data_IF_691610924015
#
_entry.id   IF_691610924015
#
_cell.length_a   1.000
_cell.length_b   1.000
_cell.length_c   1.000
_cell.angle_alpha   90.00
_cell.angle_beta   90.00
_cell.angle_gamma   90.00
#
_symmetry.space_group_name_H-M   'P 1'
#
loop_
_entity.id
_entity.type
_entity.pdbx_description
1 polymer ?
#
# COMPACT_ATOMS: atom_id res chain seq x y z
N UNK A 1 4.47 10.62 -13.87
CA UNK A 1 3.77 9.94 -14.10
C UNK A 1 2.95 8.45 -13.30
N UNK A 2 1.82 8.67 -12.67
CA UNK A 2 1.64 8.13 -12.04
C UNK A 2 1.09 6.19 -12.41
N UNK A 3 1.84 5.12 -11.76
CA UNK A 3 1.62 4.29 -12.54
C UNK A 3 0.51 3.27 -12.02
N UNK A 4 -0.87 2.70 -12.90
CA UNK A 4 -1.83 2.67 -12.40
C UNK A 4 -1.79 1.01 -12.15
N UNK A 5 -2.70 0.40 -11.47
CA UNK A 5 -3.05 -1.11 -11.17
C UNK A 5 -3.17 -1.98 -12.16
N UNK A 6 -3.72 -1.36 -13.19
CA UNK A 6 -4.03 -2.11 -14.57
C UNK A 6 -2.70 -2.42 -15.38
N UNK A 7 -1.59 -1.24 -14.97
CA UNK A 7 -0.10 -0.91 -15.57
C UNK A 7 0.50 -1.91 -15.11
N UNK A 8 0.25 -2.58 -13.78
CA UNK A 8 0.89 -3.28 -12.92
C UNK A 8 0.50 -4.74 -13.53
N UNK A 9 -0.91 -4.69 -13.45
CA UNK A 9 -1.54 -6.20 -14.21
C UNK A 9 -0.42 -6.74 -15.49
N UNK A 10 -0.67 -5.46 -16.59
CA UNK A 10 -0.02 -5.93 -17.86
C UNK A 10 0.95 -6.19 -17.64
N UNK A 11 2.04 -5.55 -16.65
CA UNK A 11 3.44 -5.80 -16.27
C UNK A 11 3.89 -7.07 -16.46
N UNK A 12 3.11 -8.14 -14.69
CA UNK A 12 3.47 -8.95 -14.15
C UNK A 12 2.80 -9.85 -15.25
N UNK A 13 1.85 -9.75 -16.38
CA UNK A 13 1.57 -10.76 -16.97
C UNK A 13 2.55 -11.32 -18.25
N UNK A 14 3.61 -10.41 -18.50
CA UNK A 14 4.42 -10.04 -19.65
C UNK A 14 5.88 -10.79 -18.67
N UNK A 15 5.62 -10.85 -17.31
CA UNK A 15 6.95 -11.46 -16.77
C UNK A 15 6.71 -12.73 -16.02
N UNK A 16 7.14 -13.44 -16.70
CA UNK A 16 6.87 -14.86 -16.50
C UNK A 16 7.67 -15.67 -15.15
N UNK A 17 8.90 -15.28 -14.93
CA UNK A 17 9.97 -15.56 -14.02
C UNK A 17 9.95 -14.59 -12.73
N UNK A 18 9.87 -15.48 -11.45
CA UNK A 18 9.65 -14.73 -10.17
C UNK A 18 10.84 -13.79 -9.93
N UNK A 19 12.24 -14.13 -10.50
CA UNK A 19 12.97 -13.39 -10.23
C UNK A 19 12.93 -12.25 -10.80
N UNK A 20 12.20 -11.70 -11.71
CA UNK A 20 11.53 -10.94 -12.52
C UNK A 20 10.82 -10.10 -12.44
N UNK A 21 9.99 -10.50 -11.91
CA UNK A 21 8.44 -10.04 -11.05
C UNK A 21 9.51 -9.39 -9.67
N UNK A 22 9.95 -10.27 -8.94
CA UNK A 22 10.80 -9.51 -7.57
C UNK A 22 11.65 -8.15 -7.86
N UNK A 23 12.13 -8.16 -9.27
CA UNK A 23 13.05 -7.02 -9.45
C UNK A 23 11.91 -6.18 -9.55
N UNK A 24 11.06 -6.03 -10.83
CA UNK A 24 9.82 -5.03 -10.87
C UNK A 24 8.86 -4.67 -9.40
N UNK A 25 8.67 -5.81 -8.55
CA UNK A 25 8.26 -5.12 -7.49
C UNK A 25 9.41 -3.85 -6.80
N UNK A 26 10.79 -4.47 -6.30
CA UNK A 26 11.45 -3.30 -6.20
C UNK A 26 11.94 -2.29 -6.50
N UNK A 27 11.69 -2.14 -8.18
CA UNK A 27 11.57 -0.71 -9.21
C UNK A 27 10.36 0.05 -8.58
N UNK A 28 9.16 -0.95 -8.64
CA UNK A 28 7.94 -0.03 -7.95
C UNK A 28 8.40 0.70 -6.81
N UNK A 29 8.83 0.09 -5.21
CA UNK A 29 8.92 0.57 -4.44
C UNK A 29 9.85 1.64 -4.75
N UNK A 30 10.66 1.96 -6.01
CA UNK A 30 11.87 3.53 -6.00
C UNK A 30 10.98 4.56 -6.72
N UNK A 31 9.51 4.37 -6.74
CA UNK A 31 8.68 5.49 -7.55
C UNK A 31 8.04 5.81 -6.02
N UNK A 32 8.03 5.00 -4.99
CA UNK A 32 7.35 5.88 -4.17
C UNK A 32 7.81 7.73 -3.70
N UNK A 33 6.89 8.05 -3.42
CA UNK A 33 7.64 9.64 -3.02
C UNK A 33 8.18 9.58 -1.88
N UNK A 34 9.26 10.39 -1.61
CA UNK A 34 9.99 10.52 -0.64
C UNK A 34 8.82 10.65 0.61
N UNK A 35 9.53 10.14 2.40
CA UNK A 35 8.67 10.29 3.18
C UNK A 35 9.63 11.36 4.07
N UNK A 36 9.16 12.00 4.86
CA UNK A 36 9.87 13.35 5.51
C UNK A 36 10.10 12.67 6.82
N UNK A 37 11.39 13.14 7.37
CA UNK A 37 11.58 12.49 8.28
C UNK A 37 11.12 12.38 9.76
N UNK A 38 10.70 13.66 9.71
CA UNK A 38 9.38 13.67 10.47
C UNK A 38 8.27 13.01 10.64
N UNK A 39 7.87 12.39 9.57
CA UNK A 39 6.89 11.31 9.63
C UNK A 39 7.32 9.78 9.74
N UNK A 40 8.49 9.14 9.95
CA UNK A 40 8.95 8.04 10.33
C UNK A 40 9.19 8.17 12.07
N UNK A 41 7.79 8.37 12.52
CA UNK A 41 6.98 8.38 13.83
C UNK A 41 6.86 7.06 14.48
N UNK A 42 6.68 6.73 15.50
CA UNK A 42 6.05 5.54 16.33
C UNK A 42 4.47 5.53 15.81
N UNK A 43 3.56 7.04 15.60
CA UNK A 43 2.37 6.99 15.50
C UNK A 43 2.16 6.36 13.90
N UNK A 44 3.23 6.44 12.65
CA UNK A 44 3.23 5.80 11.74
C UNK A 44 3.66 4.63 11.52
N UNK A 45 4.53 4.37 12.77
CA UNK A 45 4.86 2.67 12.30
C UNK A 45 3.78 2.01 12.28
N UNK A 46 3.47 1.13 11.37
CA UNK A 46 2.90 -0.43 11.04
C UNK A 46 3.51 -1.57 12.24
N UNK A 47 3.19 -1.60 13.15
CA UNK A 47 3.22 -3.20 14.05
C UNK A 47 2.66 -4.64 13.16
N UNK A 48 3.11 -5.17 14.05
CA UNK A 48 3.22 -7.01 12.80
C UNK A 48 3.78 -7.22 11.97
N UNK A 49 5.15 -6.10 11.40
CA UNK A 49 6.25 -6.19 10.11
C UNK A 49 7.21 -6.63 10.77
N UNK A 50 7.94 -7.71 10.02
CA UNK A 50 9.38 -7.87 10.52
C UNK A 50 10.29 -6.61 9.81
N UNK A 51 10.07 -5.75 8.72
CA UNK A 51 11.01 -5.21 8.73
C UNK A 51 10.19 -3.64 9.25
N UNK A 52 10.80 -2.57 9.53
CA UNK A 52 10.50 -1.21 9.57
C UNK A 52 9.33 -0.82 8.52
N UNK A 53 8.41 -0.28 8.76
CA UNK A 53 7.23 0.25 7.77
C UNK A 53 6.29 1.15 8.47
N UNK A 54 6.69 2.29 8.01
CA UNK A 54 5.62 3.82 8.15
C UNK A 54 4.42 3.98 7.11
N UNK A 55 3.52 4.30 7.76
CA UNK A 55 2.36 4.94 6.81
C UNK A 55 2.10 5.67 7.51
N UNK A 56 1.83 7.38 6.53
CA UNK A 56 1.61 8.53 6.75
C UNK A 56 0.28 8.68 6.47
N UNK A 57 -0.26 9.31 7.13
CA UNK A 57 -1.75 9.82 6.60
C UNK A 57 -2.16 10.82 5.97
N UNK A 58 -2.56 11.30 5.01
CA UNK A 58 -3.15 12.87 4.89
C UNK A 58 -5.10 12.74 4.44
N UNK A 59 -5.81 13.42 4.95
CA UNK A 59 -6.77 13.96 5.12
C UNK A 59 -7.11 15.09 3.84
N UNK A 60 -7.60 15.09 2.60
CA UNK A 60 -7.49 15.30 1.54
C UNK A 60 -9.50 16.53 1.18
N UNK A 61 -9.78 17.10 2.25
CA UNK A 61 -10.81 17.72 1.40
C UNK A 61 -11.22 18.76 0.60
N UNK A 62 -10.42 18.82 0.01
CA UNK A 62 -10.73 19.77 -1.37
C UNK A 62 -11.48 19.67 -2.25
N UNK A 63 -11.47 17.97 -2.65
CA UNK A 63 -12.05 17.76 -3.67
C UNK A 63 -14.01 17.39 -3.92
N UNK A 64 -13.95 17.98 -2.63
CA UNK A 64 -15.85 18.12 -2.78
C UNK A 64 -16.56 17.14 -1.27
N UNK A 65 -17.21 16.85 -1.57
CA UNK A 65 -18.23 16.58 -0.51
C UNK A 65 -17.32 15.45 0.67
N UNK A 66 -16.87 14.29 0.18
CA UNK A 66 -16.32 12.71 0.52
C UNK A 66 -14.44 13.57 0.76
N UNK A 67 -14.17 13.32 2.06
CA UNK A 67 -12.77 13.04 1.94
C UNK A 67 -11.76 12.15 1.36
N UNK A 68 -10.59 12.50 0.46
CA UNK A 68 -9.67 11.77 0.30
C UNK A 68 -8.83 10.99 1.19
N UNK A 69 -8.36 9.86 1.25
CA UNK A 69 -7.38 9.31 1.96
C UNK A 69 -6.18 9.04 1.15
N UNK A 70 -4.94 10.27 1.13
CA UNK A 70 -3.75 10.12 1.10
C UNK A 70 -2.59 9.66 1.90
N UNK A 71 -1.86 8.67 0.88
CA UNK A 71 -0.83 7.65 2.23
C UNK A 71 0.89 8.12 1.64
N UNK A 72 1.65 8.47 2.31
CA UNK A 72 3.37 8.29 1.71
C UNK A 72 3.49 7.12 2.66
N UNK A 73 4.07 6.28 2.29
CA UNK A 73 5.02 5.17 2.70
C UNK A 73 6.51 4.78 2.48
N UNK A 74 6.21 4.22 3.54
CA UNK A 74 8.45 3.55 3.73
C UNK A 74 8.34 2.64 4.44
N UNK A 75 9.95 1.56 3.77
CA UNK A 75 10.37 0.80 4.88
C UNK A 75 11.69 0.72 4.64
N UNK A 76 12.38 0.44 5.27
CA UNK A 76 13.82 -0.07 5.26
C UNK A 76 14.45 -1.42 4.59
N UNK A 77 13.12 -2.41 4.16
CA UNK A 77 13.65 -3.54 2.97
C UNK A 77 12.88 -2.85 1.74
N UNK A 78 13.53 -2.87 0.65
CA UNK A 78 13.27 -2.52 -0.66
C UNK A 78 12.36 -3.64 -1.24
N UNK A 79 11.88 -4.82 -0.83
CA UNK A 79 10.72 -5.32 -1.75
C UNK A 79 9.49 -5.12 -0.99
N UNK A 80 9.79 -4.68 0.23
CA UNK A 80 8.74 -4.30 1.16
C UNK A 80 8.36 -3.15 0.74
N UNK A 81 9.43 -1.81 0.20
CA UNK A 81 8.72 -0.61 -0.53
C UNK A 81 8.17 -0.88 -1.64
N UNK A 82 8.21 -1.99 -2.16
CA UNK A 82 7.95 -2.05 -3.48
C UNK A 82 6.01 -2.85 -3.45
N UNK A 83 5.98 -3.81 -2.76
CA UNK A 83 4.77 -4.16 -1.72
C UNK A 83 3.96 -2.42 -1.65
N UNK A 84 4.16 -1.82 -0.74
CA UNK A 84 3.67 -0.39 -0.21
C UNK A 84 3.28 0.05 -1.53
N UNK A 85 4.04 0.28 -2.69
CA UNK A 85 3.81 1.11 -3.77
C UNK A 85 2.28 0.39 -4.49
N UNK A 86 2.71 -0.62 -4.75
CA UNK A 86 1.50 -1.09 -5.34
C UNK A 86 0.14 -1.24 -4.05
N UNK A 87 0.36 -1.25 -2.85
CA UNK A 87 -1.20 -1.19 -2.08
C UNK A 87 -1.27 0.58 -1.97
N UNK A 88 -0.55 1.57 -1.89
CA UNK A 88 -1.18 2.79 -2.37
C UNK A 88 -1.53 3.29 -3.66
N UNK A 89 -0.86 2.31 -4.58
CA UNK A 89 -2.18 2.33 -5.95
C UNK A 89 -3.03 2.13 -5.93
N UNK A 90 -3.98 1.20 -4.96
CA UNK A 90 -4.83 0.93 -4.98
C UNK A 90 -5.67 1.63 -3.75
N UNK A 91 -5.56 2.03 -2.75
CA UNK A 91 -5.96 2.71 -1.49
C UNK A 91 -5.78 3.96 -1.65
N UNK A 92 -4.42 4.95 -1.93
CA UNK A 92 -4.25 6.12 -1.72
C UNK A 92 -4.85 7.04 -2.84
N UNK A 93 -5.61 8.06 -2.24
CA UNK A 93 -6.06 9.06 -3.27
C UNK A 93 -7.77 8.22 -3.41
N UNK A 94 -8.35 8.00 -2.37
CA UNK A 94 -9.78 7.53 -2.73
C UNK A 94 -10.50 7.68 -1.47
N UNK A 95 -12.03 7.68 -1.27
CA UNK A 95 -12.49 7.87 -0.46
C UNK A 95 -12.56 6.84 0.41
N UNK A 96 -13.15 7.07 1.65
CA UNK A 96 -13.21 6.17 2.42
C UNK A 96 -13.78 4.74 2.01
N UNK A 97 -14.69 4.89 1.74
CA UNK A 97 -16.01 3.59 1.42
C UNK A 97 -15.37 2.78 0.00
N UNK A 98 -14.32 4.04 -1.06
CA UNK A 98 -13.87 3.07 -1.91
C UNK A 98 -12.63 2.27 -1.28
N UNK A 99 -12.34 2.53 -0.36
CA UNK A 99 -11.08 1.44 0.53
C UNK A 99 -11.61 0.82 0.95
N UNK A 100 -12.86 0.81 1.60
CA UNK A 100 -13.37 -0.38 2.22
C UNK A 100 -13.71 -1.90 1.11
N UNK A 101 -14.39 -1.08 -0.32
CA UNK A 101 -14.59 -1.59 -1.01
C UNK A 101 -13.81 -2.74 -1.52
N UNK A 102 -12.36 -2.12 -1.60
CA UNK A 102 -11.29 -2.84 -2.42
C UNK A 102 -10.43 -3.67 -1.68
N UNK A 103 -10.06 -4.85 -2.05
CA UNK A 103 -10.05 -6.30 -1.33
C UNK A 103 -8.51 -6.08 -1.61
N UNK A 104 -7.85 -5.72 -1.42
CA UNK A 104 -6.22 -5.37 -1.56
C UNK A 104 -5.61 -6.90 -1.86
N UNK A 105 -6.36 -7.77 -0.29
CA UNK A 105 -5.34 -9.01 0.03
C UNK A 105 -5.61 -9.60 -1.51
N UNK A 106 -7.17 -9.93 -1.96
CA UNK A 106 -7.66 -10.22 -3.25
C UNK A 106 -6.36 -10.30 -4.33
N UNK A 107 -5.83 -8.79 -4.53
CA UNK A 107 -5.52 -8.39 -5.80
C UNK A 107 -3.93 -8.45 -5.69
N UNK A 108 -3.61 -8.61 -4.37
CA UNK A 108 -1.93 -9.72 -4.04
C UNK A 108 -2.02 -10.90 -4.64
N UNK A 109 -2.75 -11.58 -4.03
CA UNK A 109 -3.25 -13.28 -4.57
C UNK A 109 -3.35 -13.62 -5.91
N UNK A 110 -4.00 -12.40 -6.65
CA UNK A 110 -4.19 -12.72 -8.29
C UNK A 110 -2.54 -12.44 -8.37
N UNK A 111 -1.49 -11.71 -8.16
CA UNK A 111 -0.21 -11.70 -8.66
C UNK A 111 0.92 -12.83 -8.16
N UNK A 112 0.21 -13.82 -6.99
CA UNK A 112 0.76 -14.54 -6.65
C UNK A 112 1.51 -14.68 -5.38
N UNK A 113 1.58 -13.85 -4.32
CA UNK A 113 2.07 -13.24 -3.59
C UNK A 113 1.91 -13.89 -2.56
N UNK A 114 0.39 -14.89 -2.44
CA UNK A 114 0.52 -16.11 -1.40
C UNK A 114 1.55 -17.24 -1.22
N UNK A 115 2.08 -17.25 -2.21
CA UNK A 115 2.95 -18.80 -2.30
C UNK A 115 4.32 -17.51 -2.54
N UNK A 116 4.54 -16.47 -2.46
CA UNK A 116 5.62 -16.46 -2.86
C UNK A 116 6.50 -15.11 -2.10
N UNK A 117 5.56 -14.89 -0.77
CA UNK A 117 5.98 -14.08 0.42
C UNK A 117 6.39 -15.16 1.24
N UNK A 118 6.96 -15.07 2.21
CA UNK A 118 7.30 -15.60 3.78
C UNK A 118 6.46 -14.90 4.39
N UNK A 119 6.47 -15.88 5.61
CA UNK A 119 4.86 -15.55 6.24
C UNK A 119 4.82 -14.37 7.01
N UNK A 120 6.02 -13.91 7.77
CA UNK A 120 6.04 -12.71 8.06
C UNK A 120 6.46 -11.61 7.21
N UNK A 121 6.51 -11.68 5.85
CA UNK A 121 6.40 -10.85 5.04
C UNK A 121 4.37 -10.65 4.70
N UNK A 122 3.75 -11.89 4.54
CA UNK A 122 2.74 -11.86 4.45
C UNK A 122 1.95 -11.49 5.73
N UNK A 123 1.87 -11.55 6.92
CA UNK A 123 1.46 -10.65 7.91
C UNK A 123 1.70 -9.48 8.07
N UNK A 124 2.68 -8.71 7.16
CA UNK A 124 3.06 -7.52 7.72
C UNK A 124 2.07 -6.30 6.17
N UNK A 125 2.02 -7.60 5.45
CA UNK A 125 0.97 -6.88 4.30
C UNK A 125 -0.25 -6.97 4.78
N UNK A 126 -0.68 -7.96 5.28
CA UNK A 126 -2.00 -7.89 6.17
C UNK A 126 -2.24 -6.24 7.24
N UNK A 127 -1.43 -6.47 7.92
CA UNK A 127 -1.04 -5.27 8.85
C UNK A 127 -1.21 -3.87 8.28
N UNK A 128 -0.68 -3.83 7.13
CA UNK A 128 -0.40 -2.37 6.48
C UNK A 128 -1.73 -2.37 5.96
N UNK A 129 -2.84 -3.45 5.43
CA UNK A 129 -4.09 -3.07 4.80
C UNK A 129 -5.11 -2.78 5.71
N UNK A 130 -5.32 -3.22 7.21
CA UNK A 130 -5.39 -3.33 8.26
C UNK A 130 -5.55 -1.77 8.99
N UNK A 131 -3.90 -1.47 8.80
CA UNK A 131 -4.06 -0.12 9.13
C UNK A 131 -4.89 0.86 8.25
N UNK A 132 -4.57 0.82 6.72
CA UNK A 132 -5.44 2.32 5.85
C UNK A 132 -6.77 1.61 6.32
N UNK A 133 -7.31 0.29 6.55
CA UNK A 133 -9.05 -0.12 6.55
C UNK A 133 -9.46 0.73 7.35
N UNK A 134 -8.78 0.47 9.01
CA UNK A 134 -8.89 0.99 10.22
C UNK A 134 -9.10 2.37 9.99
N UNK A 135 -8.24 3.37 9.18
CA UNK A 135 -8.59 4.51 9.28
C UNK A 135 -9.69 5.05 7.98
N UNK A 136 -10.24 4.74 7.13
CA UNK A 136 -11.05 4.29 6.48
C UNK A 136 -12.25 4.28 6.79
N UNK A 137 -12.50 3.45 7.99
CA UNK A 137 -13.46 3.44 9.06
C UNK A 137 -14.05 4.52 9.95
N UNK A 138 -12.71 4.73 10.37
CA UNK A 138 -12.89 6.00 11.33
C UNK A 138 -13.07 7.54 10.82
N UNK A 139 -12.68 7.30 9.45
CA UNK A 139 -13.17 8.64 8.63
C UNK A 139 -14.77 8.68 8.22
N UNK A 140 -15.09 7.70 8.10
CA UNK A 140 -16.03 7.35 7.89
C UNK A 140 -17.17 7.27 9.11
N UNK A 141 -16.74 7.20 10.29
CA UNK A 141 -17.16 7.20 11.46
C UNK A 141 -17.61 8.68 11.73
N UNK A 142 -16.48 9.58 11.52
CA UNK A 142 -16.27 11.18 11.83
C UNK A 142 -16.80 11.94 11.21
N UNK A 143 -17.38 11.52 10.07
CA UNK A 143 -18.71 11.96 8.86
C UNK A 143 -20.10 11.41 9.18
N UNK A 144 -20.05 10.98 10.01
CA UNK A 144 -21.93 10.55 10.47
C UNK A 144 -22.04 11.07 11.41
#
# INVERSE_FOLDING_TARGET
MMTTIDEIRDNFALLEDWDDRYRYVIELGRTLDPMPEAEHSAANKVQGCASQVWLSKQVDRSTGNEPLLKYLGDSDAHIVRGLIAILLTLYSGHTPQEILDTDAIAVFDEFGFREHLTPQRSNGLRAMVERIRSDAREALAAAS
#
